data_IF_082704282775
#
_entry.id   IF_082704282775
#
_cell.length_a   1.000
_cell.length_b   1.000
_cell.length_c   1.000
_cell.angle_alpha   90.00
_cell.angle_beta   90.00
_cell.angle_gamma   90.00
#
_symmetry.space_group_name_H-M   'P 1'
#
loop_
_entity.id
_entity.type
_entity.pdbx_description
1 polymer ?
#
# COMPACT_ATOMS: atom_id res chain seq x y z
N UNK A 1 2.28 -9.86 -6.92
CA UNK A 1 2.61 -8.73 -8.31
C UNK A 1 3.63 -7.87 -8.02
N UNK A 2 4.28 -7.41 -8.59
CA UNK A 2 5.37 -6.77 -8.88
C UNK A 2 5.26 -5.38 -9.66
N UNK A 3 5.62 -3.89 -9.18
CA UNK A 3 5.47 -2.73 -10.60
C UNK A 3 5.83 -3.30 -11.80
N UNK A 4 7.04 -4.28 -12.45
CA UNK A 4 7.13 -4.76 -13.79
C UNK A 4 5.92 -5.69 -14.22
N UNK A 5 5.70 -6.56 -13.06
CA UNK A 5 4.38 -7.53 -13.95
C UNK A 5 3.30 -6.50 -13.86
N UNK A 6 2.82 -5.47 -13.03
CA UNK A 6 1.71 -4.89 -13.18
C UNK A 6 1.84 -4.37 -14.78
N UNK A 7 2.97 -3.37 -15.05
CA UNK A 7 3.68 -2.72 -16.67
C UNK A 7 3.33 -4.12 -17.54
N UNK A 8 3.54 -4.89 -17.55
CA UNK A 8 3.65 -6.15 -18.88
C UNK A 8 2.06 -6.22 -18.56
N UNK A 9 1.14 -6.53 -17.15
CA UNK A 9 -0.19 -6.52 -17.92
C UNK A 9 -0.91 -5.14 -18.55
N UNK A 10 -0.64 -4.02 -18.47
CA UNK A 10 -0.96 -3.62 -18.84
C UNK A 10 -0.36 -3.01 -20.53
N UNK A 11 0.79 -3.64 -20.99
CA UNK A 11 1.31 -4.01 -22.46
C UNK A 11 0.47 -4.55 -22.88
N UNK A 12 0.37 -5.92 -22.11
CA UNK A 12 -0.87 -6.93 -22.71
C UNK A 12 -2.18 -6.63 -22.86
N UNK A 13 -2.65 -6.20 -21.94
CA UNK A 13 -4.14 -5.60 -21.60
C UNK A 13 -4.85 -4.47 -22.16
N UNK A 14 -4.34 -3.28 -22.06
CA UNK A 14 -4.29 -1.80 -22.64
C UNK A 14 -3.90 -1.68 -23.75
N UNK A 15 -3.00 -2.52 -24.37
CA UNK A 15 -2.37 -2.12 -25.36
C UNK A 15 -1.21 -1.11 -25.67
N UNK A 16 -0.85 -0.37 -24.55
CA UNK A 16 0.59 0.05 -23.83
C UNK A 16 1.64 -0.04 -24.67
N UNK A 17 2.62 0.22 -25.78
CA UNK A 17 4.06 -0.55 -25.53
C UNK A 17 4.86 -0.44 -24.03
N UNK A 18 5.84 -1.37 -24.08
CA UNK A 18 6.01 -1.66 -22.94
C UNK A 18 6.38 -0.38 -21.81
N UNK A 19 7.31 0.11 -22.99
CA UNK A 19 7.92 1.58 -22.04
C UNK A 19 7.19 2.25 -21.59
N UNK A 20 5.84 2.48 -22.44
CA UNK A 20 5.00 3.55 -21.94
C UNK A 20 4.17 3.14 -20.51
N UNK A 21 4.14 1.68 -20.65
CA UNK A 21 3.53 1.13 -20.10
C UNK A 21 3.97 0.63 -18.02
N UNK A 22 5.43 0.79 -18.52
CA UNK A 22 6.40 1.64 -17.29
C UNK A 22 6.40 2.57 -16.87
N UNK A 23 6.45 3.75 -17.80
CA UNK A 23 6.76 4.64 -17.11
C UNK A 23 5.06 5.19 -16.58
N UNK A 24 4.05 4.76 -16.88
CA UNK A 24 2.99 5.12 -16.80
C UNK A 24 2.44 4.72 -14.94
N UNK A 25 3.31 2.83 -14.92
CA UNK A 25 2.94 2.51 -13.77
C UNK A 25 4.21 3.29 -12.52
N UNK A 26 5.16 3.79 -13.09
CA UNK A 26 6.27 4.28 -11.98
C UNK A 26 5.77 5.88 -12.10
N UNK A 27 4.98 6.38 -12.62
CA UNK A 27 4.28 7.83 -12.36
C UNK A 27 2.96 7.80 -11.68
N UNK A 28 2.28 5.93 -11.72
CA UNK A 28 1.07 6.47 -10.57
C UNK A 28 1.87 6.46 -9.04
N UNK A 29 2.86 5.28 -9.01
CA UNK A 29 3.31 5.19 -7.97
C UNK A 29 4.21 6.50 -7.23
N UNK A 30 4.49 7.37 -8.03
CA UNK A 30 5.44 8.57 -7.84
C UNK A 30 4.00 9.86 -7.57
N UNK A 31 3.46 9.41 -7.87
CA UNK A 31 2.42 10.75 -7.81
C UNK A 31 1.68 10.19 -6.34
N UNK A 32 1.60 8.90 -6.07
CA UNK A 32 0.61 8.57 -4.47
C UNK A 32 2.11 8.98 -3.47
N UNK A 33 3.24 8.45 -3.83
CA UNK A 33 4.42 9.10 -3.06
C UNK A 33 4.68 10.39 -2.54
N UNK A 34 4.55 11.12 -3.80
CA UNK A 34 4.45 12.62 -3.52
C UNK A 34 3.29 12.92 -2.76
N UNK A 35 2.01 12.89 -3.17
CA UNK A 35 1.10 13.14 -2.43
C UNK A 35 1.00 12.89 -0.77
N UNK A 36 1.45 11.67 -0.01
CA UNK A 36 2.03 11.30 1.12
C UNK A 36 2.95 11.68 1.81
N UNK A 37 3.86 12.55 0.71
CA UNK A 37 5.22 12.76 1.41
C UNK A 37 4.21 14.73 1.26
N UNK A 38 3.60 15.22 1.27
CA UNK A 38 2.96 16.81 1.32
C UNK A 38 2.21 16.61 2.35
N UNK A 39 2.03 15.35 3.32
CA UNK A 39 0.87 15.34 4.03
C UNK A 39 -0.69 14.80 3.79
N UNK A 40 -0.78 14.26 2.10
CA UNK A 40 -1.97 14.50 2.23
C UNK A 40 -2.21 12.96 1.84
N UNK A 41 -4.16 12.42 2.56
CA UNK A 41 -4.04 11.16 2.58
C UNK A 41 -4.65 11.03 0.52
N UNK A 42 -4.57 9.69 0.10
CA UNK A 42 -5.01 9.32 -0.83
C UNK A 42 -6.14 8.25 -0.64
N UNK A 43 -7.01 8.67 -1.43
CA UNK A 43 -8.56 8.07 -1.50
C UNK A 43 -8.48 7.00 -3.15
N UNK A 44 -8.46 5.78 -3.23
CA UNK A 44 -8.99 5.29 -4.00
C UNK A 44 -10.08 4.37 -4.27
N UNK A 45 -11.56 5.01 -4.58
CA UNK A 45 -12.26 4.79 -4.84
C UNK A 45 -12.92 3.44 -5.42
N UNK A 46 -13.34 2.58 -4.28
CA UNK A 46 -13.30 1.26 -4.72
C UNK A 46 -12.47 -0.28 -4.64
N UNK A 47 -11.36 0.98 -4.35
CA UNK A 47 -9.75 -0.15 -3.59
C UNK A 47 -9.60 0.44 -2.31
N UNK A 48 -9.22 1.44 -1.84
CA UNK A 48 -9.00 1.54 -0.65
C UNK A 48 -8.02 3.10 -0.34
N UNK A 49 -8.06 3.32 0.37
CA UNK A 49 -7.11 4.63 1.07
C UNK A 49 -5.65 4.29 1.69
N UNK A 50 -4.75 5.39 1.28
CA UNK A 50 -3.56 5.36 2.14
C UNK A 50 -3.67 6.75 3.34
N UNK A 51 -4.01 6.17 4.46
CA UNK A 51 -3.51 7.35 5.81
C UNK A 51 -2.43 7.83 6.27
N UNK A 52 -2.16 8.83 6.88
CA UNK A 52 -0.75 9.49 7.14
C UNK A 52 -1.12 8.93 8.67
N UNK A 53 -0.64 8.61 9.80
CA UNK A 53 -1.03 8.49 11.15
C UNK A 53 0.71 8.91 11.95
N UNK A 54 0.26 10.29 12.71
CA UNK A 54 1.34 10.60 12.96
C UNK A 54 1.76 9.75 14.59
N UNK A 55 2.41 8.92 14.75
CA UNK A 55 2.75 8.69 16.30
C UNK A 55 3.65 9.08 17.21
N UNK A 56 3.46 9.75 18.13
CA UNK A 56 3.98 10.79 19.28
C UNK A 56 5.07 9.75 19.96
N UNK A 57 6.27 10.73 20.06
CA UNK A 57 7.07 9.67 21.27
C UNK A 57 6.48 8.95 22.20
N UNK A 58 7.16 7.80 22.61
CA UNK A 58 6.89 7.04 23.64
C UNK A 58 7.50 6.30 24.22
N UNK A 59 7.38 5.66 25.50
CA UNK A 59 9.20 4.75 26.09
C UNK A 59 8.82 3.44 24.87
N UNK A 60 9.72 3.02 25.19
CA UNK A 60 10.22 1.74 24.77
C UNK A 60 11.46 1.25 25.85
N UNK A 61 11.78 -0.12 25.74
CA UNK A 61 12.75 -0.69 26.28
C UNK A 61 13.59 -1.48 25.63
N UNK A 62 14.74 -1.49 25.99
CA UNK A 62 16.01 -2.38 24.97
C UNK A 62 15.85 -4.06 25.14
N UNK A 63 15.00 -4.74 24.76
CA UNK A 63 14.96 -6.05 25.18
C UNK A 63 15.66 -6.88 25.76
N UNK A 64 17.43 -6.65 25.54
CA UNK A 64 18.33 -7.09 25.79
C UNK A 64 18.80 -6.98 27.47
N UNK A 65 18.87 -5.38 27.32
CA UNK A 65 19.42 -4.44 28.57
C UNK A 65 18.76 -3.85 29.59
N UNK A 66 17.24 -3.98 29.04
CA UNK A 66 16.07 -3.71 29.73
C UNK A 66 15.74 -1.88 29.89
N UNK A 67 16.77 -1.13 29.44
CA UNK A 67 17.07 0.12 29.43
C UNK A 67 16.03 0.54 28.60
N UNK A 68 15.02 2.03 29.31
CA UNK A 68 14.50 2.74 28.75
C UNK A 68 15.10 3.31 27.64
N UNK A 69 14.16 3.08 26.25
CA UNK A 69 15.08 4.04 25.04
C UNK A 69 13.84 4.45 24.60
N UNK A 70 13.50 6.06 24.85
CA UNK A 70 12.56 6.14 24.21
C UNK A 70 11.95 6.19 22.54
N UNK A 71 11.25 6.16 21.93
CA UNK A 71 10.59 5.82 20.63
C UNK A 71 10.44 7.18 19.98
N UNK A 72 11.34 7.55 18.86
CA UNK A 72 10.94 8.91 18.24
C UNK A 72 9.38 8.80 17.74
N UNK A 73 9.07 10.40 17.95
CA UNK A 73 7.83 10.64 17.22
C UNK A 73 7.86 10.62 15.58
N UNK A 74 7.16 9.50 14.28
CA UNK A 74 6.91 9.32 13.65
C UNK A 74 5.81 9.49 13.33
N UNK A 75 5.97 10.05 11.33
CA UNK A 75 4.67 10.02 11.00
C UNK A 75 4.97 8.25 9.95
N UNK A 76 3.42 7.65 9.80
CA UNK A 76 3.51 6.12 9.24
C UNK A 76 2.67 6.32 8.43
N UNK A 77 2.18 5.91 7.21
CA UNK A 77 1.46 5.02 6.34
C UNK A 77 0.94 3.72 6.28
N UNK A 78 -0.55 3.89 6.51
CA UNK A 78 -1.39 2.79 6.54
C UNK A 78 -2.37 3.15 5.72
N UNK A 79 -2.72 1.61 4.90
CA UNK A 79 -3.56 0.90 3.93
C UNK A 79 -4.75 0.66 4.67
N UNK A 80 -6.01 1.68 4.34
CA UNK A 80 -7.22 0.67 4.47
C UNK A 80 -8.03 0.07 3.41
N UNK A 81 -8.31 -0.86 3.02
CA UNK A 81 -8.98 -1.27 2.13
C UNK A 81 -10.53 -1.03 1.94
N UNK A 82 -10.96 -0.59 0.86
CA UNK A 82 -12.39 -0.69 0.84
C UNK A 82 -13.22 -1.88 1.32
N UNK A 83 -14.74 -1.65 1.54
CA UNK A 83 -15.58 -2.31 2.04
C UNK A 83 -15.61 -3.62 0.55
N UNK A 84 -15.62 -3.08 -0.80
CA UNK A 84 -15.98 -3.36 -1.98
C UNK A 84 -14.39 -4.58 -1.54
N UNK A 85 -13.10 -3.77 -1.86
CA UNK A 85 -12.27 -5.33 -1.91
C UNK A 85 -12.15 -5.94 -1.06
N UNK A 86 -12.72 -5.92 -0.05
CA UNK A 86 -12.85 -6.73 1.35
C UNK A 86 -13.32 -7.75 1.00
N UNK A 87 -14.94 -7.16 0.49
CA UNK A 87 -15.45 -8.58 0.25
C UNK A 87 -15.04 -9.53 -1.50
N UNK A 88 -14.66 -8.23 -2.22
CA UNK A 88 -14.30 -9.05 -3.41
C UNK A 88 -13.19 -10.44 -3.14
N UNK A 89 -12.03 -9.97 -2.24
CA UNK A 89 -10.97 -10.77 -2.14
C UNK A 89 -11.69 -12.38 -0.65
N UNK A 90 -12.51 -11.91 -0.41
CA UNK A 90 -12.74 -12.60 0.65
C UNK A 90 -13.62 -13.72 -0.16
N UNK A 91 -15.07 -13.30 -1.11
CA UNK A 91 -15.44 -14.53 -1.83
C UNK A 91 -14.59 -15.28 -2.97
N UNK A 92 -13.56 -14.46 -3.46
CA UNK A 92 -12.27 -15.22 -3.99
C UNK A 92 -11.86 -16.07 -3.13
N UNK A 93 -11.22 -15.96 -1.59
CA UNK A 93 -10.76 -16.64 -0.64
C UNK A 93 -12.02 -18.32 -0.83
N UNK A 94 -12.93 -18.03 -0.03
CA UNK A 94 -14.11 -18.72 -0.01
C UNK A 94 -14.24 -19.90 -1.20
N UNK A 95 -14.02 -19.21 -2.89
CA UNK A 95 -14.21 -20.18 -3.91
C UNK A 95 -13.11 -20.89 -4.49
N UNK A 96 -11.67 -20.41 -4.13
CA UNK A 96 -10.81 -20.94 -3.90
C UNK A 96 -10.00 -22.10 -2.64
N UNK A 97 -11.01 -22.10 -1.88
CA UNK A 97 -10.84 -23.23 -0.67
C UNK A 97 -11.10 -24.47 -0.98
N UNK A 98 -10.52 -25.17 -1.06
CA UNK A 98 -10.08 -26.39 -1.28
C UNK A 98 -10.57 -27.49 -0.29
N UNK A 99 -11.82 -28.02 -0.10
CA UNK A 99 -11.95 -29.22 0.96
C UNK A 99 -10.87 -30.15 1.23
N UNK A 100 -10.82 -29.98 2.18
CA UNK A 100 -9.54 -30.96 3.22
C UNK A 100 -8.31 -30.71 3.69
#
# INVERSE_FOLDING_TARGET
MTKAELADLLFEKVGLNKREAKDMVEAFFEEVRLALETGDSVKLSGFGNFHLRDKPQRPGRNPKTGEEIPITARRVVTFHASHKLKATVETAAHDNVQPG
#
